data_IF_064947062650
#
_entry.id   IF_064947062650
#
_cell.length_a   1.000
_cell.length_b   1.000
_cell.length_c   1.000
_cell.angle_alpha   90.00
_cell.angle_beta   90.00
_cell.angle_gamma   90.00
#
_symmetry.space_group_name_H-M   'P 1'
#
loop_
_entity.id
_entity.type
_entity.pdbx_description
1 polymer ?
#
# COMPACT_ATOMS: atom_id res chain seq x y z
N UNK A 1 56.79 -24.38 -2.90
CA UNK A 1 56.15 -23.38 -2.93
C UNK A 1 56.19 -22.90 -1.24
N UNK A 2 57.01 -21.48 -1.48
CA UNK A 2 57.08 -20.85 0.33
C UNK A 2 56.00 -20.33 1.01
N UNK A 3 56.68 -19.98 2.09
CA UNK A 3 55.40 -19.55 3.41
C UNK A 3 54.84 -18.46 2.94
N UNK A 4 55.88 -17.42 2.15
CA UNK A 4 55.74 -16.06 1.69
C UNK A 4 54.74 -16.18 0.78
N UNK A 5 54.50 -17.17 -0.03
CA UNK A 5 53.46 -17.28 -1.56
C UNK A 5 51.74 -17.43 -0.70
N UNK A 6 51.83 -18.05 0.73
CA UNK A 6 50.66 -18.64 1.09
C UNK A 6 50.26 -17.56 1.93
N UNK A 7 51.14 -16.88 2.57
CA UNK A 7 50.89 -15.39 3.09
C UNK A 7 50.11 -14.39 2.52
N UNK A 8 50.90 -14.24 1.30
CA UNK A 8 50.38 -13.24 0.35
C UNK A 8 48.99 -13.72 -0.35
N UNK A 9 48.73 -15.12 -0.68
CA UNK A 9 47.44 -15.67 -1.32
C UNK A 9 46.02 -15.26 -0.17
N UNK A 10 46.77 -15.33 1.24
CA UNK A 10 45.97 -15.70 2.47
C UNK A 10 45.54 -13.84 2.77
N UNK A 11 46.27 -13.26 2.72
CA UNK A 11 45.91 -11.65 3.00
C UNK A 11 45.34 -10.92 1.21
N UNK A 12 45.50 -11.34 0.28
CA UNK A 12 44.25 -11.28 -1.04
C UNK A 12 43.38 -11.79 -0.43
N UNK A 13 43.01 -12.44 -0.13
CA UNK A 13 42.05 -13.35 0.18
C UNK A 13 40.74 -12.63 1.28
N UNK A 14 41.75 -12.28 2.20
CA UNK A 14 41.06 -11.09 3.72
C UNK A 14 40.27 -9.80 2.63
N UNK A 15 41.16 -9.30 2.12
CA UNK A 15 40.75 -7.99 1.40
C UNK A 15 39.80 -7.71 0.40
N UNK A 16 39.35 -8.86 -0.32
CA UNK A 16 38.43 -9.18 -1.02
C UNK A 16 36.82 -9.49 -0.53
N UNK A 17 36.81 -9.74 0.42
CA UNK A 17 36.04 -9.99 1.97
C UNK A 17 35.22 -9.15 2.01
N UNK A 18 36.26 -7.84 2.26
CA UNK A 18 35.77 -6.63 2.73
C UNK A 18 34.96 -5.77 1.91
N UNK A 19 34.78 -6.04 0.86
CA UNK A 19 33.97 -5.19 -0.13
C UNK A 19 32.66 -5.38 -0.66
N UNK A 20 32.25 -6.74 -0.26
CA UNK A 20 30.78 -7.66 -0.56
C UNK A 20 30.00 -7.00 0.66
N UNK A 21 30.57 -6.63 2.23
CA UNK A 21 29.91 -6.21 3.26
C UNK A 21 29.01 -4.83 3.14
N UNK A 22 29.47 -4.28 2.06
CA UNK A 22 29.83 -2.56 2.03
C UNK A 22 28.32 -1.84 1.46
N UNK A 23 27.18 -2.83 1.05
CA UNK A 23 26.65 -2.20 0.09
C UNK A 23 25.11 -2.69 0.18
N UNK A 24 24.42 -2.91 1.73
CA UNK A 24 23.26 -2.54 1.91
C UNK A 24 22.93 -1.59 3.01
N UNK A 25 23.56 -0.24 1.95
CA UNK A 25 22.74 1.08 2.64
C UNK A 25 21.68 0.78 1.95
N UNK A 26 20.30 0.64 2.76
CA UNK A 26 19.15 0.73 2.55
C UNK A 26 18.91 2.45 2.23
N UNK A 27 18.47 2.56 0.70
CA UNK A 27 18.37 4.10 0.15
C UNK A 27 17.12 4.55 1.10
N UNK A 28 17.67 4.83 2.35
CA UNK A 28 16.94 6.17 3.11
C UNK A 28 17.14 6.89 2.58
N UNK A 29 15.89 6.83 1.46
CA UNK A 29 15.16 8.46 0.56
C UNK A 29 14.98 9.20 1.88
N UNK A 30 15.33 10.71 1.68
CA UNK A 30 14.99 11.50 2.23
C UNK A 30 13.34 11.60 2.74
N UNK A 31 13.00 11.44 3.80
CA UNK A 31 12.04 10.87 4.72
C UNK A 31 10.95 12.27 3.82
N UNK A 32 10.67 12.08 2.61
CA UNK A 32 9.26 12.74 2.47
C UNK A 32 8.08 12.56 3.67
N UNK A 33 7.93 13.85 4.15
CA UNK A 33 6.68 13.97 5.33
C UNK A 33 5.83 13.12 4.71
N UNK A 34 5.07 11.97 5.35
CA UNK A 34 4.28 11.37 4.95
C UNK A 34 2.98 12.14 5.63
N UNK A 35 2.67 12.99 4.20
CA UNK A 35 1.47 14.01 4.38
C UNK A 35 -0.24 12.61 4.38
N UNK A 36 -0.20 12.54 5.92
CA UNK A 36 -1.60 11.37 6.21
C UNK A 36 -2.48 12.48 5.42
N UNK A 37 -2.88 11.86 4.49
CA UNK A 37 -4.26 12.25 3.75
C UNK A 37 -5.14 12.74 5.11
N UNK A 38 -5.75 11.93 5.61
CA UNK A 38 -6.76 11.76 6.76
C UNK A 38 -6.10 12.69 7.97
N UNK A 39 -5.32 13.35 7.97
CA UNK A 39 -4.89 14.39 9.05
C UNK A 39 -5.56 15.60 9.41
N UNK A 40 -6.85 15.70 8.08
CA UNK A 40 -7.39 16.79 8.46
C UNK A 40 -8.88 16.29 8.10
N UNK A 41 -8.99 15.18 8.10
CA UNK A 41 -11.01 14.98 7.95
C UNK A 41 -11.35 14.59 9.22
N UNK A 42 -11.89 15.25 9.26
CA UNK A 42 -13.42 14.94 10.62
C UNK A 42 -13.81 13.50 10.90
N UNK A 43 -13.11 12.78 11.83
CA UNK A 43 -13.62 11.57 12.48
C UNK A 43 -15.46 11.14 12.43
N UNK A 44 -15.53 9.89 11.92
CA UNK A 44 -16.69 9.61 12.06
C UNK A 44 -17.12 9.04 13.19
N UNK A 45 -18.16 9.88 13.46
CA UNK A 45 -18.91 9.06 14.17
C UNK A 45 -19.58 7.70 15.07
N UNK A 46 -19.26 6.78 15.84
CA UNK A 46 -19.60 5.41 15.39
C UNK A 46 -21.11 5.79 16.86
N UNK A 47 -21.51 4.83 16.11
CA UNK A 47 -22.90 4.28 17.74
C UNK A 47 -21.77 3.16 19.04
N UNK A 48 -21.87 3.26 19.74
CA UNK A 48 -21.54 2.55 20.92
C UNK A 48 -22.07 1.61 20.95
N UNK A 49 -22.60 0.64 20.14
CA UNK A 49 -23.73 -0.47 20.34
C UNK A 49 -23.69 -1.32 21.39
N UNK A 50 -22.41 -1.81 21.69
CA UNK A 50 -22.42 -2.19 23.23
C UNK A 50 -22.37 -1.70 24.42
N UNK A 51 -22.12 -0.71 24.53
CA UNK A 51 -22.90 0.43 25.77
C UNK A 51 -24.30 0.42 25.28
N UNK A 52 -25.29 0.82 24.21
CA UNK A 52 -26.37 1.55 23.81
C UNK A 52 -27.32 0.03 24.31
N UNK A 53 -26.87 -0.87 24.18
CA UNK A 53 -27.33 -2.43 24.25
C UNK A 53 -27.18 -2.85 25.39
N UNK A 54 -26.40 -2.94 26.31
CA UNK A 54 -25.69 -3.86 27.32
C UNK A 54 -26.66 -4.13 28.04
N UNK A 55 -28.02 -4.08 28.00
CA UNK A 55 -28.97 -4.62 28.80
C UNK A 55 -30.21 -5.49 28.19
N UNK A 56 -29.75 -5.44 26.81
CA UNK A 56 -30.41 -6.11 25.91
C UNK A 56 -30.87 -7.30 25.55
N UNK A 57 -31.58 -8.52 25.72
CA UNK A 57 -31.56 -9.61 26.51
C UNK A 57 -31.92 -10.21 24.51
N UNK A 58 -32.26 -9.61 23.60
CA UNK A 58 -32.47 -10.26 22.29
C UNK A 58 -30.73 -10.34 21.33
N UNK A 59 -30.60 -11.04 20.68
CA UNK A 59 -29.17 -11.55 19.97
C UNK A 59 -28.90 -10.71 19.35
N UNK A 60 -30.21 -10.58 18.32
CA UNK A 60 -30.04 -10.12 17.07
C UNK A 60 -30.29 -8.04 17.33
N UNK A 61 -30.30 -7.65 18.65
CA UNK A 61 -30.40 -6.03 18.41
C UNK A 61 -28.88 -5.70 18.03
N UNK A 62 -28.30 -6.32 18.67
CA UNK A 62 -26.67 -5.98 19.06
C UNK A 62 -26.12 -6.63 17.11
N UNK A 63 -26.22 -7.38 16.56
CA UNK A 63 -26.07 -7.44 15.30
C UNK A 63 -26.75 -6.50 14.05
N UNK A 64 -27.78 -5.88 14.52
CA UNK A 64 -28.87 -4.78 13.79
C UNK A 64 -28.04 -3.61 13.95
N UNK A 65 -27.64 -3.13 15.31
CA UNK A 65 -26.44 -2.19 15.58
C UNK A 65 -25.73 -1.96 14.90
N UNK A 66 -25.11 -2.97 14.50
CA UNK A 66 -23.62 -2.94 13.95
C UNK A 66 -23.87 -2.81 12.76
N UNK A 67 -24.99 -3.33 11.86
CA UNK A 67 -25.14 -3.06 11.27
C UNK A 67 -25.81 -1.56 10.57
N UNK A 68 -26.67 -1.14 11.65
CA UNK A 68 -26.82 0.70 11.17
C UNK A 68 -25.78 1.22 10.95
N UNK A 69 -24.62 1.28 12.26
CA UNK A 69 -23.67 2.03 12.72
C UNK A 69 -22.66 1.93 11.52
N UNK A 70 -22.04 0.57 10.72
CA UNK A 70 -21.53 0.78 9.62
C UNK A 70 -21.93 1.25 8.70
N UNK A 71 -23.39 1.47 8.33
CA UNK A 71 -24.62 2.01 7.11
C UNK A 71 -24.18 3.37 7.31
N UNK A 72 -23.94 3.78 8.17
CA UNK A 72 -24.14 5.26 8.79
C UNK A 72 -22.89 5.49 8.80
N UNK A 73 -21.43 4.62 8.97
CA UNK A 73 -20.34 5.44 9.13
C UNK A 73 -19.86 5.59 7.21
N UNK A 74 -20.39 4.42 6.77
CA UNK A 74 -20.38 4.50 4.83
C UNK A 74 -20.17 5.63 4.20
N UNK A 75 -21.90 5.94 4.72
CA UNK A 75 -22.78 7.18 4.06
C UNK A 75 -22.28 8.66 4.64
N UNK A 76 -21.62 8.53 5.84
CA UNK A 76 -20.69 9.70 6.56
C UNK A 76 -19.01 9.78 5.96
N UNK A 77 -18.50 8.71 5.96
CA UNK A 77 -17.12 8.71 5.06
C UNK A 77 -17.78 9.36 3.71
N UNK A 78 -18.86 8.95 2.96
CA UNK A 78 -18.56 9.26 1.67
C UNK A 78 -18.94 10.81 1.82
N UNK A 79 -19.35 11.33 2.63
CA UNK A 79 -19.97 13.21 2.65
C UNK A 79 -18.48 13.62 3.30
N UNK A 80 -18.16 13.32 4.10
CA UNK A 80 -16.44 13.30 4.01
C UNK A 80 -15.57 13.41 2.99
N UNK A 81 -16.61 13.51 2.29
CA UNK A 81 -15.22 12.78 0.93
C UNK A 81 -14.17 11.51 0.81
N UNK A 82 -14.20 10.66 2.00
CA UNK A 82 -13.31 10.04 1.85
C UNK A 82 -13.76 9.25 0.69
N UNK A 83 -12.94 8.52 0.15
CA UNK A 83 -12.83 7.76 -1.24
C UNK A 83 -13.31 6.23 -0.96
N UNK A 84 -14.30 5.59 -1.75
CA UNK A 84 -14.83 4.36 -1.61
C UNK A 84 -14.28 3.61 -2.42
N UNK A 85 -14.28 2.42 -2.30
CA UNK A 85 -13.70 1.22 -3.44
C UNK A 85 -14.38 1.58 -4.71
N UNK A 86 -13.72 1.70 -5.85
CA UNK A 86 -14.51 1.99 -7.21
C UNK A 86 -15.12 0.81 -8.09
N UNK A 87 -15.94 1.15 -8.55
CA UNK A 87 -16.71 0.14 -9.38
C UNK A 87 -15.83 -0.79 -10.79
N UNK A 88 -14.55 0.02 -11.36
CA UNK A 88 -13.40 -0.28 -11.99
C UNK A 88 -12.62 -0.93 -11.54
N UNK A 89 -12.47 -2.32 -11.90
CA UNK A 89 -11.82 -3.04 -11.74
C UNK A 89 -10.90 -3.52 -12.75
N UNK A 90 -9.45 -3.84 -12.88
CA UNK A 90 -8.07 -3.01 -13.81
C UNK A 90 -7.48 -4.35 -13.67
N UNK A 91 -6.95 -5.04 -14.72
CA UNK A 91 -6.02 -6.29 -14.52
C UNK A 91 -4.76 -5.49 -14.73
N UNK A 92 -3.85 -5.41 -14.08
CA UNK A 92 -2.68 -4.91 -14.33
C UNK A 92 -1.51 -5.05 -13.18
N UNK A 93 -0.09 -5.31 -14.08
CA UNK A 93 1.18 -6.08 -13.61
C UNK A 93 1.39 -5.81 -11.61
N UNK A 94 1.62 -6.73 -11.24
CA UNK A 94 1.83 -7.29 -9.50
C UNK A 94 2.58 -6.14 -9.42
N UNK A 95 2.73 -5.57 -8.14
CA UNK A 95 3.84 -5.05 -7.51
C UNK A 95 5.44 -6.06 -7.68
N UNK A 96 6.31 -5.04 -8.01
CA UNK A 96 7.34 -5.41 -7.82
C UNK A 96 8.16 -5.93 -9.48
N UNK A 97 6.93 -6.36 -10.32
CA UNK A 97 7.26 -6.74 -11.84
C UNK A 97 8.09 -5.79 -12.63
N UNK A 98 8.65 -6.33 -13.91
CA UNK A 98 9.41 -5.21 -14.71
C UNK A 98 8.77 -4.34 -15.59
N UNK A 99 7.67 -4.63 -15.78
CA UNK A 99 6.03 -4.42 -16.38
C UNK A 99 5.90 -3.44 -15.67
N UNK A 100 5.09 -3.51 -14.22
CA UNK A 100 4.96 -2.03 -12.83
C UNK A 100 5.60 -1.21 -13.07
N UNK A 101 7.16 -1.48 -13.42
CA UNK A 101 8.37 -0.13 -13.45
C UNK A 101 8.81 0.48 -14.25
N UNK A 102 8.08 0.02 -15.30
CA UNK A 102 8.03 0.65 -16.60
C UNK A 102 6.91 1.61 -17.14
N UNK A 103 5.84 1.07 -16.05
CA UNK A 103 4.79 1.74 -16.78
C UNK A 103 4.34 2.50 -15.24
N UNK A 104 5.08 2.52 -14.47
CA UNK A 104 4.78 3.44 -13.12
C UNK A 104 2.84 3.03 -12.30
N UNK A 105 2.61 2.26 -12.78
CA UNK A 105 1.51 1.38 -11.92
C UNK A 105 1.50 0.54 -11.60
N UNK A 106 1.00 0.02 -10.63
CA UNK A 106 0.95 -1.44 -10.43
C UNK A 106 -0.56 -2.34 -9.19
N UNK A 107 -0.91 -2.85 -9.47
CA UNK A 107 -1.88 -3.61 -8.22
C UNK A 107 -1.33 -4.08 -6.93
N UNK A 108 -1.67 -3.77 -5.77
CA UNK A 108 -0.94 -4.30 -4.83
C UNK A 108 -1.85 -4.28 -3.49
N UNK A 109 -1.98 -5.84 -3.41
CA UNK A 109 -3.29 -5.77 -2.07
C UNK A 109 -4.55 -5.56 -2.88
N UNK A 110 -4.85 -5.95 -4.28
CA UNK A 110 -6.35 -5.52 -4.53
C UNK A 110 -6.53 -3.65 -5.27
N UNK A 111 -5.69 -3.04 -4.78
CA UNK A 111 -5.68 -1.59 -4.91
C UNK A 111 -4.70 -1.45 -6.09
N UNK A 112 -5.38 -0.38 -7.22
CA UNK A 112 -4.36 0.27 -7.95
C UNK A 112 -3.53 1.16 -7.37
N UNK A 113 -1.80 1.07 -7.33
CA UNK A 113 -1.14 2.13 -6.41
C UNK A 113 -0.37 2.50 -8.22
N UNK A 114 0.18 4.39 -8.08
CA UNK A 114 0.33 4.75 -9.34
C UNK A 114 1.74 5.38 -8.29
N UNK A 115 3.00 5.44 -9.43
CA UNK A 115 4.77 6.18 -8.47
C UNK A 115 4.11 7.70 -8.49
N UNK A 116 4.70 8.35 -7.60
CA UNK A 116 4.91 9.49 -7.23
C UNK A 116 6.47 9.82 -6.81
N UNK A 117 7.00 10.89 -6.73
CA UNK A 117 8.37 11.66 -7.01
C UNK A 117 9.04 10.33 -5.98
N UNK A 118 8.61 10.13 -5.21
CA UNK A 118 9.72 9.32 -3.87
C UNK A 118 8.72 8.18 -3.54
N UNK A 119 7.74 7.98 -4.25
CA UNK A 119 7.26 6.65 -3.63
C UNK A 119 5.94 6.27 -4.53
N UNK A 120 4.76 5.84 -3.45
CA UNK A 120 3.18 5.73 -4.29
C UNK A 120 2.01 5.69 -3.60
N UNK A 121 1.51 5.96 -4.20
CA UNK A 121 0.20 6.54 -4.11
C UNK A 121 -1.29 5.74 -4.37
N UNK A 122 -2.23 5.78 -3.42
CA UNK A 122 -3.32 4.87 -4.43
C UNK A 122 -3.92 6.10 -5.32
N UNK A 123 -4.12 5.27 -6.38
CA UNK A 123 -4.58 5.46 -7.40
C UNK A 123 -6.38 6.04 -7.14
N UNK A 124 -7.00 7.42 -7.71
CA UNK A 124 -8.45 7.28 -7.63
C UNK A 124 -8.91 7.37 -9.13
N UNK A 125 -10.13 6.93 -9.32
CA UNK A 125 -11.11 7.01 -10.21
C UNK A 125 -11.49 8.72 -10.84
N UNK A 126 -12.90 8.66 -11.75
CA UNK A 126 -13.29 10.08 -11.91
C UNK A 126 -14.00 10.66 -11.08
N UNK A 127 -14.28 10.14 -10.20
CA UNK A 127 -15.38 9.80 -8.97
C UNK A 127 -14.14 9.87 -7.81
N UNK A 128 -13.36 10.10 -7.72
CA UNK A 128 -12.56 10.35 -6.91
C UNK A 128 -12.90 8.82 -5.63
N UNK A 129 -13.06 7.65 -6.28
CA UNK A 129 -13.06 6.49 -5.42
C UNK A 129 -11.50 5.83 -5.72
N UNK A 130 -11.15 4.66 -5.07
CA UNK A 130 -9.66 4.28 -4.96
C UNK A 130 -10.12 3.04 -6.51
N UNK A 131 -9.19 2.82 -6.94
CA UNK A 131 -9.39 1.98 -8.25
C UNK A 131 -8.73 0.55 -7.64
N UNK A 132 -9.40 0.07 -8.05
CA UNK A 132 -9.10 -1.72 -7.38
C UNK A 132 -8.72 -2.43 -8.45
N UNK A 133 -8.10 -3.58 -8.44
CA UNK A 133 -7.17 -3.94 -9.04
C UNK A 133 -7.57 -5.86 -9.14
N UNK A 134 -6.99 -6.56 -9.89
CA UNK A 134 -6.37 -7.72 -9.88
C UNK A 134 -4.89 -7.95 -10.78
N UNK A 135 -3.99 -8.96 -10.11
CA UNK A 135 -2.83 -8.86 -10.57
C UNK A 135 -2.48 -9.91 -12.23
N UNK A 136 -1.97 -9.40 -12.73
CA UNK A 136 -1.90 -9.51 -14.24
C UNK A 136 -0.22 -9.62 -14.25
N UNK A 137 0.57 -10.35 -15.48
CA UNK A 137 1.65 -10.00 -16.42
C UNK A 137 1.53 -8.98 -17.46
N UNK A 138 0.46 -8.59 -17.46
CA UNK A 138 0.41 -7.91 -19.11
C UNK A 138 -0.60 -6.53 -18.67
N UNK A 139 0.08 -5.85 -19.31
CA UNK A 139 -1.38 -4.17 -19.29
C UNK A 139 -1.84 -3.92 -20.39
N UNK A 140 -3.31 -3.86 -19.53
CA UNK A 140 -4.11 -3.47 -20.92
C UNK A 140 -3.91 -1.87 -22.07
N UNK A 141 -3.94 -2.46 -22.97
CA UNK A 141 -3.62 -1.22 -23.83
C UNK A 141 -3.94 0.48 -23.15
N UNK A 142 -5.56 0.06 -22.81
CA UNK A 142 -5.67 1.51 -22.49
C UNK A 142 -5.32 2.14 -21.07
N UNK A 143 -3.78 1.74 -20.91
CA UNK A 143 -3.37 2.26 -19.11
C UNK A 143 -2.03 3.08 -19.83
N UNK A 144 -1.62 2.62 -20.66
CA UNK A 144 -0.56 4.14 -21.70
C UNK A 144 -0.85 5.35 -21.49
N UNK A 145 -0.87 6.21 -20.58
CA UNK A 145 -1.08 7.48 -20.49
C UNK A 145 -1.62 8.59 -20.93
N UNK A 146 -2.69 8.53 -19.60
CA UNK A 146 -2.48 10.80 -19.04
C UNK A 146 -2.62 10.65 -17.81
#
# INVERSE_FOLDING_TARGET
MDVMQRAAAGLLLIAVSATVFAQTRSAVGRGVERVNPQRNVAPIPRLDCRKLLANDPRPWTHAYCEHVDFSMQDSLAHTFGRPRPSQIQLDIPALGTAEARAADVSCSEGRVIRKVGNGWEQALDRDRNYLRCRPSVELPSGFIGR
#
